data_IF_177047236390
#
_entry.id   IF_177047236390
#
_cell.length_a   1.000
_cell.length_b   1.000
_cell.length_c   1.000
_cell.angle_alpha   90.00
_cell.angle_beta   90.00
_cell.angle_gamma   90.00
#
_symmetry.space_group_name_H-M   'P 1'
#
loop_
_entity.id
_entity.type
_entity.pdbx_description
1 polymer ?
#
# COMPACT_ATOMS: atom_id res chain seq x y z
N UNK A 1 2.26 -29.51 -39.04
CA UNK A 1 1.55 -29.76 -37.42
C UNK A 1 2.42 -28.96 -36.24
N UNK A 2 3.93 -29.31 -36.51
CA UNK A 2 4.96 -28.43 -35.38
C UNK A 2 5.17 -27.06 -35.11
N UNK A 3 4.76 -26.51 -36.61
CA UNK A 3 4.98 -24.84 -36.67
C UNK A 3 3.20 -24.27 -35.34
N UNK A 4 2.68 -25.20 -36.14
CA UNK A 4 1.17 -24.45 -34.88
C UNK A 4 1.45 -24.94 -33.92
N UNK A 5 2.32 -26.28 -33.17
CA UNK A 5 2.34 -26.15 -31.85
C UNK A 5 3.63 -25.77 -31.01
N UNK A 6 4.44 -25.01 -31.90
CA UNK A 6 5.23 -24.27 -32.06
C UNK A 6 4.66 -22.66 -31.00
N UNK A 7 4.02 -21.80 -32.18
CA UNK A 7 3.66 -20.87 -31.92
C UNK A 7 2.56 -21.17 -30.70
N UNK A 8 1.42 -22.13 -30.51
CA UNK A 8 0.83 -22.18 -28.65
C UNK A 8 1.54 -21.97 -27.69
N UNK A 9 3.02 -22.79 -27.86
CA UNK A 9 3.97 -22.51 -26.56
C UNK A 9 4.65 -21.21 -26.53
N UNK A 10 4.95 -20.52 -27.58
CA UNK A 10 5.59 -19.43 -27.70
C UNK A 10 4.42 -18.58 -27.08
N UNK A 11 3.05 -18.41 -27.14
CA UNK A 11 1.93 -17.51 -27.48
C UNK A 11 1.64 -18.00 -25.67
N UNK A 12 1.77 -19.27 -25.43
CA UNK A 12 1.70 -19.94 -23.71
C UNK A 12 2.46 -19.02 -22.95
N UNK A 13 3.51 -19.45 -23.43
CA UNK A 13 5.18 -18.26 -22.50
C UNK A 13 4.49 -17.07 -22.28
N UNK A 14 4.10 -16.01 -23.37
CA UNK A 14 4.30 -14.50 -23.48
C UNK A 14 3.20 -14.46 -22.42
N UNK A 15 1.98 -15.05 -22.39
CA UNK A 15 1.44 -15.06 -21.88
C UNK A 15 1.23 -15.00 -20.29
N UNK A 16 2.11 -15.95 -20.06
CA UNK A 16 2.72 -16.52 -18.22
C UNK A 16 3.40 -15.53 -18.14
N UNK A 17 4.73 -14.53 -18.88
CA UNK A 17 5.44 -13.52 -18.49
C UNK A 17 4.27 -12.72 -18.11
N UNK A 18 3.35 -12.31 -18.32
CA UNK A 18 2.54 -10.78 -18.56
C UNK A 18 1.97 -10.90 -17.15
N UNK A 19 2.03 -11.81 -16.49
CA UNK A 19 1.18 -12.21 -15.38
C UNK A 19 2.16 -11.89 -14.05
N UNK A 20 3.49 -11.42 -13.86
CA UNK A 20 4.22 -11.32 -13.22
C UNK A 20 4.48 -10.03 -12.34
N UNK A 21 4.01 -8.88 -12.91
CA UNK A 21 3.68 -7.47 -12.31
C UNK A 21 2.54 -7.12 -11.76
N UNK A 22 2.09 -7.65 -10.83
CA UNK A 22 1.10 -7.16 -9.65
C UNK A 22 1.65 -6.27 -8.36
N UNK A 23 1.40 -5.19 -8.99
CA UNK A 23 1.77 -4.25 -8.09
C UNK A 23 1.65 -4.81 -6.66
N UNK A 24 1.94 -4.98 -5.52
CA UNK A 24 1.18 -5.39 -4.27
C UNK A 24 0.91 -3.45 -3.75
N UNK A 25 -0.43 -3.81 -3.22
CA UNK A 25 -0.88 -2.73 -2.35
C UNK A 25 -0.61 -3.42 -0.77
N UNK A 26 -0.18 -2.19 -0.62
CA UNK A 26 0.08 -2.44 1.11
C UNK A 26 -1.14 -1.68 2.35
N UNK A 27 -1.31 -2.00 3.37
CA UNK A 27 -2.26 -1.10 4.17
C UNK A 27 -1.39 -0.97 5.26
N UNK A 28 -1.13 0.41 5.43
CA UNK A 28 -0.33 1.20 6.51
C UNK A 28 -1.50 1.22 7.78
N UNK A 29 -1.12 0.98 9.07
CA UNK A 29 -1.87 1.35 10.21
C UNK A 29 -1.42 2.71 10.68
N UNK A 30 -2.01 3.88 10.46
CA UNK A 30 -1.55 5.09 10.77
C UNK A 30 -0.72 5.14 12.25
N UNK A 31 0.77 5.49 12.20
CA UNK A 31 0.92 5.66 13.68
C UNK A 31 1.16 3.90 14.40
N UNK A 32 1.61 2.96 13.84
CA UNK A 32 1.78 1.87 13.74
C UNK A 32 0.45 0.51 14.26
N UNK A 33 -0.36 1.11 15.11
CA UNK A 33 -1.52 -0.12 15.28
C UNK A 33 -2.82 0.41 15.14
N UNK A 34 -3.98 -0.17 15.06
CA UNK A 34 -5.07 -0.40 15.07
C UNK A 34 -6.21 1.07 15.76
N UNK A 35 -5.53 1.80 16.54
CA UNK A 35 -6.03 2.57 17.17
C UNK A 35 -4.45 4.05 17.80
N UNK A 36 -4.09 3.86 16.70
CA UNK A 36 -2.89 4.99 16.43
C UNK A 36 -2.89 6.43 16.16
N UNK A 37 -4.85 6.50 15.72
CA UNK A 37 -4.83 7.75 15.33
C UNK A 37 -5.32 8.57 16.31
N UNK A 38 -4.47 9.00 17.23
CA UNK A 38 -4.57 9.82 18.80
C UNK A 38 -3.39 10.33 19.59
N UNK A 39 -3.87 11.31 20.20
CA UNK A 39 -2.73 12.53 20.54
C UNK A 39 -1.73 11.79 21.28
N UNK A 40 -0.70 12.12 21.51
CA UNK A 40 0.48 11.81 21.93
C UNK A 40 1.16 10.45 21.19
N UNK A 41 1.09 10.25 20.21
CA UNK A 41 1.72 9.11 18.84
C UNK A 41 2.46 10.25 18.35
N UNK A 42 3.85 9.69 18.25
CA UNK A 42 5.10 10.46 17.08
C UNK A 42 4.21 9.89 15.55
N UNK A 43 3.24 10.60 15.42
CA UNK A 43 3.13 10.49 13.60
C UNK A 43 4.31 10.43 12.94
N UNK A 44 4.74 11.69 13.40
CA UNK A 44 5.69 12.26 12.31
C UNK A 44 7.07 10.79 12.21
N UNK A 45 7.34 10.40 13.48
CA UNK A 45 8.80 9.58 14.01
C UNK A 45 8.42 7.71 12.85
N UNK A 46 7.26 7.71 12.96
CA UNK A 46 6.11 6.58 12.52
C UNK A 46 6.49 6.69 11.12
N UNK A 47 5.91 7.90 10.41
CA UNK A 47 6.45 7.54 9.47
C UNK A 47 7.55 8.17 8.58
N UNK A 48 8.34 8.53 8.90
CA UNK A 48 9.73 8.66 8.39
C UNK A 48 10.12 6.85 8.49
N UNK A 49 9.69 6.32 9.00
CA UNK A 49 10.25 4.58 8.76
C UNK A 49 9.32 3.98 8.29
N UNK A 50 8.29 4.67 7.19
CA UNK A 50 7.52 3.90 5.96
C UNK A 50 7.81 4.11 5.15
N UNK A 51 7.81 3.65 3.73
CA UNK A 51 7.43 4.02 2.35
C UNK A 51 6.51 3.70 1.95
N UNK A 52 5.44 4.93 1.17
CA UNK A 52 4.24 4.99 0.51
C UNK A 52 4.33 4.77 -0.99
N UNK A 53 3.71 4.01 -1.36
CA UNK A 53 3.49 3.70 -3.06
C UNK A 53 2.28 4.27 -3.15
N UNK A 54 2.09 4.42 -4.64
CA UNK A 54 0.97 4.76 -5.15
C UNK A 54 0.15 2.89 -5.24
N UNK A 55 -1.15 3.21 -5.19
CA UNK A 55 -2.45 2.04 -4.64
C UNK A 55 -2.10 1.13 -3.27
N UNK A 56 -1.01 1.79 -2.04
CA UNK A 56 -1.25 1.50 -1.03
C UNK A 56 -2.57 2.51 -0.42
N UNK A 57 -2.72 1.39 1.16
CA UNK A 57 -3.92 2.22 1.96
C UNK A 57 -3.07 2.61 2.95
N UNK A 58 -4.10 3.86 3.98
CA UNK A 58 -4.26 4.29 5.19
C UNK A 58 -5.11 3.74 5.99
N UNK A 59 -4.99 3.21 6.98
CA UNK A 59 -5.87 2.76 7.63
C UNK A 59 -5.77 3.76 9.03
N UNK A 60 -6.59 4.41 9.52
CA UNK A 60 -6.84 5.83 10.48
C UNK A 60 -7.82 5.12 11.65
N UNK A 61 -7.40 4.38 12.63
CA UNK A 61 -8.37 3.75 13.95
C UNK A 61 -7.92 5.67 15.18
N UNK A 62 -9.06 5.25 15.14
CA UNK A 62 -9.34 6.51 16.49
C UNK A 62 -10.56 6.14 17.26
N UNK A 63 -11.05 7.42 18.29
CA UNK A 63 -11.95 7.63 19.26
C UNK A 63 -13.04 8.38 18.29
N UNK A 64 -14.15 7.66 17.81
CA UNK A 64 -14.98 8.44 16.70
C UNK A 64 -15.81 9.34 17.27
N UNK A 65 -15.51 9.56 18.36
CA UNK A 65 -16.59 10.52 19.19
C UNK A 65 -15.65 12.01 19.67
N UNK A 66 -14.57 11.74 19.27
CA UNK A 66 -13.61 12.78 19.75
C UNK A 66 -12.32 13.36 18.35
N UNK A 67 -11.71 12.35 17.89
CA UNK A 67 -11.55 12.52 16.55
C UNK A 67 -12.35 12.46 15.40
N UNK A 68 -11.30 13.03 14.13
CA UNK A 68 -11.90 12.79 13.19
C UNK A 68 -10.10 13.27 11.76
N UNK A 69 -10.43 12.76 10.88
CA UNK A 69 -9.51 12.89 9.99
C UNK A 69 -9.92 13.61 8.77
N UNK A 70 -9.12 14.74 8.42
CA UNK A 70 -9.48 15.61 7.37
C UNK A 70 -8.03 15.45 6.34
N UNK A 71 -8.19 15.10 4.90
CA UNK A 71 -7.57 15.43 4.29
C UNK A 71 -7.03 16.82 3.60
N UNK A 72 -5.77 17.95 3.81
CA UNK A 72 -5.91 19.24 3.63
C UNK A 72 -4.82 19.54 2.91
N UNK A 73 -4.83 20.84 2.72
CA UNK A 73 -3.64 21.19 1.42
C UNK A 73 -2.11 21.34 2.96
N UNK A 74 -0.68 21.65 2.09
CA UNK A 74 0.22 21.96 3.10
C UNK A 74 -0.07 23.04 3.74
N UNK A 75 -0.52 24.39 3.30
CA UNK A 75 -0.65 25.25 4.38
C UNK A 75 -1.52 25.45 5.77
N UNK A 76 -2.57 24.71 5.25
CA UNK A 76 -3.29 24.30 6.05
C UNK A 76 -3.19 23.57 7.08
N UNK A 77 -2.39 22.34 6.67
CA UNK A 77 -1.17 21.46 7.58
C UNK A 77 -0.08 22.53 8.44
N UNK A 78 -0.02 23.14 8.01
CA UNK A 78 0.91 23.76 8.81
C UNK A 78 0.44 24.62 9.94
N UNK A 79 -0.34 25.42 9.55
CA UNK A 79 -1.26 26.22 10.21
C UNK A 79 -2.49 25.51 10.93
N UNK A 80 -2.58 24.46 11.15
CA UNK A 80 -3.66 23.59 11.43
C UNK A 80 -5.08 24.47 11.58
N UNK A 81 -5.14 24.53 10.04
CA UNK A 81 -6.68 25.14 9.60
C UNK A 81 -7.49 23.72 9.01
N UNK A 82 -8.76 23.83 9.89
CA UNK A 82 -9.31 22.41 9.64
C UNK A 82 -10.88 22.73 8.78
N UNK A 83 -11.20 24.18 8.09
CA UNK A 83 -12.03 24.63 7.21
C UNK A 83 -11.80 24.67 5.90
N UNK A 84 -11.08 24.19 5.27
CA UNK A 84 -10.38 24.48 3.83
C UNK A 84 -10.33 23.14 3.78
N UNK A 85 -10.66 22.10 4.20
CA UNK A 85 -10.21 20.63 3.88
C UNK A 85 -10.32 20.39 2.57
N UNK A 86 -9.46 19.15 1.80
CA UNK A 86 -9.71 18.65 0.34
C UNK A 86 -10.71 17.83 0.41
N UNK A 87 -10.71 16.97 1.11
CA UNK A 87 -11.73 15.51 1.86
C UNK A 87 -11.45 15.83 3.07
N UNK A 88 -13.07 14.88 3.82
CA UNK A 88 -12.78 14.71 4.89
C UNK A 88 -13.47 12.51 4.67
N UNK A 89 -12.52 11.91 5.48
CA UNK A 89 -12.38 10.90 5.82
C UNK A 89 -13.01 9.76 6.40
N UNK A 90 -13.40 11.07 7.70
CA UNK A 90 -14.54 10.28 8.63
C UNK A 90 -15.58 9.81 7.86
N UNK A 91 -16.11 8.62 8.30
CA UNK A 91 -16.85 8.18 7.76
C UNK A 91 -18.55 7.65 9.54
N UNK A 92 -17.48 8.14 10.67
CA UNK A 92 -18.15 7.96 11.88
C UNK A 92 -18.21 6.34 12.36
N UNK A 93 -17.27 5.66 11.76
CA UNK A 93 -17.00 4.06 12.25
C UNK A 93 -15.71 4.79 13.10
N UNK A 94 -15.28 5.23 13.30
CA UNK A 94 -14.07 5.35 13.74
C UNK A 94 -12.39 4.40 13.01
N UNK A 95 -12.57 3.87 12.25
CA UNK A 95 -11.73 2.96 11.59
C UNK A 95 -12.10 3.00 9.81
N UNK A 96 -10.93 4.69 9.64
CA UNK A 96 -11.33 4.70 8.12
C UNK A 96 -10.50 4.16 6.85
N UNK A 97 -10.56 4.38 6.07
CA UNK A 97 -9.47 3.99 4.98
C UNK A 97 -9.16 4.32 4.02
N UNK A 98 -8.15 5.35 3.30
CA UNK A 98 -7.65 5.84 1.84
C UNK A 98 -6.89 5.18 1.46
N UNK A 99 -7.30 5.06 -0.07
CA UNK A 99 -6.40 4.51 -0.86
C UNK A 99 -5.12 5.90 -1.52
N UNK A 100 -3.87 5.49 -1.38
CA UNK A 100 -3.06 6.77 -2.26
C UNK A 100 -3.26 6.49 -3.46
N UNK A 101 -3.31 7.03 -4.64
CA UNK A 101 -4.05 7.41 -5.72
C UNK A 101 -2.92 8.29 -6.61
N UNK A 102 -2.26 8.60 -5.95
CA UNK A 102 -1.23 9.92 -6.53
C UNK A 102 0.11 9.97 -6.06
N UNK A 103 0.96 10.22 -6.81
CA UNK A 103 2.28 10.72 -6.24
C UNK A 103 2.24 12.11 -6.04
N UNK A 104 2.41 12.26 -4.63
CA UNK A 104 2.34 13.54 -4.15
C UNK A 104 2.71 13.11 -2.92
N UNK A 105 2.63 14.25 -1.77
CA UNK A 105 2.71 14.28 -0.37
C UNK A 105 1.00 14.85 0.33
N UNK A 106 0.55 13.98 0.59
CA UNK A 106 -1.03 13.91 1.24
C UNK A 106 -0.83 14.66 2.68
N UNK A 107 -1.61 15.62 3.10
CA UNK A 107 -1.26 15.54 4.68
C UNK A 107 -2.82 15.46 5.29
N UNK A 108 -2.58 15.29 6.41
CA UNK A 108 -4.05 15.23 7.33
C UNK A 108 -3.96 15.25 8.58
N UNK A 109 -5.14 15.45 9.34
CA UNK A 109 -4.89 16.47 10.33
C UNK A 109 -6.68 16.08 10.87
N UNK A 110 -6.50 16.09 12.57
CA UNK A 110 -7.60 16.53 13.06
C UNK A 110 -7.89 17.39 13.53
N UNK A 111 -9.53 18.14 13.24
CA UNK A 111 -9.98 19.03 14.14
C UNK A 111 -10.03 19.11 15.42
N UNK A 112 -10.64 20.67 15.84
CA UNK A 112 -11.12 20.44 17.33
C UNK A 112 -9.77 20.44 17.98
N UNK A 113 -8.75 21.41 18.02
CA UNK A 113 -7.56 21.74 18.33
C UNK A 113 -6.69 20.76 18.57
N UNK A 114 -6.77 19.18 18.03
CA UNK A 114 -5.86 17.93 18.09
C UNK A 114 -4.83 18.41 17.19
N UNK A 115 -5.05 18.85 16.07
CA UNK A 115 -3.67 19.45 15.24
C UNK A 115 -2.29 19.87 15.73
N UNK A 116 -3.25 21.01 17.10
CA UNK A 116 -1.87 21.58 17.80
C UNK A 116 -1.47 20.86 18.44
N UNK A 117 -1.93 19.68 18.95
CA UNK A 117 -1.56 18.65 19.92
C UNK A 117 -0.82 17.97 18.94
N UNK A 118 -0.19 18.08 17.77
CA UNK A 118 0.21 16.95 17.13
C UNK A 118 -0.12 15.98 16.09
N UNK A 119 -1.96 16.29 16.35
CA UNK A 119 -2.37 14.87 15.32
C UNK A 119 -2.45 15.46 14.25
N UNK A 120 -1.44 15.08 13.42
CA UNK A 120 -1.33 15.40 12.06
C UNK A 120 -0.53 15.01 11.59
N UNK A 121 -0.29 14.59 10.14
CA UNK A 121 0.49 14.00 9.60
C UNK A 121 1.06 14.27 8.10
N UNK A 122 2.20 13.72 7.39
CA UNK A 122 2.69 14.30 6.04
C UNK A 122 2.89 13.31 5.63
N UNK A 123 2.23 12.18 4.88
CA UNK A 123 2.49 10.91 3.70
C UNK A 123 3.22 11.36 2.49
N UNK A 124 3.97 11.35 2.19
CA UNK A 124 5.18 11.29 0.83
C UNK A 124 4.73 9.71 0.11
N UNK A 125 3.80 10.02 -0.91
CA UNK A 125 4.13 8.45 -1.77
C UNK A 125 4.97 9.07 -3.16
N UNK A 126 5.54 7.60 -3.45
CA UNK A 126 6.50 7.89 -4.47
C UNK A 126 5.89 6.65 -5.43
N UNK A 127 6.24 6.57 -6.82
CA UNK A 127 5.88 5.72 -7.23
C UNK A 127 6.00 3.92 -7.31
N UNK A 128 5.12 3.05 -7.44
CA UNK A 128 5.22 2.13 -7.07
C UNK A 128 6.63 0.91 -6.91
N UNK A 129 6.94 0.69 -5.79
CA UNK A 129 8.93 0.34 -5.97
C UNK A 129 8.54 -0.68 -7.05
N UNK A 130 10.04 -0.30 -7.72
CA UNK A 130 10.51 -1.52 -8.61
C UNK A 130 10.85 -2.79 -7.76
N UNK A 131 10.13 -3.55 -8.83
CA UNK A 131 9.98 -4.80 -7.98
C UNK A 131 11.74 -5.90 -8.41
N UNK A 132 12.28 -5.22 -7.02
CA UNK A 132 13.54 -6.15 -7.64
C UNK A 132 14.40 -5.42 -5.93
N UNK A 133 14.51 -6.59 -5.34
CA UNK A 133 15.63 -6.95 -4.00
C UNK A 133 15.18 -7.46 -3.03
N UNK A 134 16.01 -9.13 -2.43
CA UNK A 134 15.78 -8.92 -1.16
C UNK A 134 16.49 -8.60 -0.28
N UNK A 135 15.94 -7.32 0.41
CA UNK A 135 16.79 -6.91 1.40
C UNK A 135 15.95 -7.24 3.07
N UNK A 136 16.12 -7.44 3.56
CA UNK A 136 16.23 -8.51 4.79
C UNK A 136 15.44 -7.25 5.56
N UNK A 137 14.17 -8.11 5.66
CA UNK A 137 13.92 -7.75 7.52
C UNK A 137 12.79 -8.54 7.71
N UNK A 138 12.97 -9.62 8.37
CA UNK A 138 11.66 -10.35 9.41
C UNK A 138 10.40 -9.89 9.59
N UNK A 139 9.81 -10.17 9.08
CA UNK A 139 8.14 -9.98 9.42
C UNK A 139 7.54 -11.78 9.18
N UNK A 140 7.29 -12.67 9.80
CA UNK A 140 6.44 -13.91 9.13
C UNK A 140 5.37 -13.79 8.77
N UNK A 141 5.06 -14.09 7.61
CA UNK A 141 4.04 -13.83 6.87
C UNK A 141 4.04 -15.46 6.23
N UNK A 142 3.75 -16.35 6.56
CA UNK A 142 3.76 -17.78 5.87
C UNK A 142 3.16 -17.22 4.27
N UNK A 143 4.30 -17.09 3.26
CA UNK A 143 3.91 -16.75 2.06
C UNK A 143 4.58 -18.19 1.66
N UNK A 144 3.81 -18.95 0.96
CA UNK A 144 3.96 -20.57 0.39
C UNK A 144 4.67 -19.93 -1.01
N UNK A 145 5.83 -19.68 -0.91
CA UNK A 145 6.68 -19.18 -2.05
C UNK A 145 6.70 -20.72 -2.81
N UNK A 146 5.75 -20.45 -4.10
CA UNK A 146 6.00 -20.76 -5.07
C UNK A 146 7.39 -20.51 -5.76
N UNK A 147 7.81 -21.61 -6.23
CA UNK A 147 9.52 -21.60 -6.28
C UNK A 147 9.61 -21.33 -7.68
N UNK A 148 9.59 -20.17 -8.58
CA UNK A 148 9.20 -20.13 -10.18
C UNK A 148 10.43 -21.31 -10.74
N UNK A 149 11.54 -21.38 -10.27
CA UNK A 149 11.68 -22.88 -10.79
C UNK A 149 10.95 -24.45 -11.07
N UNK A 150 10.32 -24.50 -10.17
CA UNK A 150 9.02 -25.58 -9.65
C UNK A 150 8.23 -25.54 -10.69
N UNK A 151 7.90 -24.31 -10.99
CA UNK A 151 6.73 -24.14 -12.00
C UNK A 151 7.55 -24.36 -13.36
N UNK A 152 8.30 -23.67 -13.51
CA UNK A 152 8.58 -24.20 -14.88
C UNK A 152 9.24 -25.84 -15.09
N UNK A 153 10.11 -26.16 -14.13
CA UNK A 153 9.91 -27.80 -13.81
C UNK A 153 8.56 -28.57 -14.54
N UNK A 154 7.35 -28.44 -13.50
CA UNK A 154 6.53 -28.77 -13.71
C UNK A 154 5.86 -28.49 -15.27
N UNK A 155 6.20 -27.20 -16.27
CA UNK A 155 5.56 -26.98 -17.08
C UNK A 155 6.56 -27.89 -18.35
N UNK A 156 7.75 -27.92 -18.12
CA UNK A 156 8.81 -28.94 -18.98
C UNK A 156 8.21 -30.64 -18.89
N UNK A 157 7.73 -30.93 -17.45
CA UNK A 157 7.12 -32.27 -17.01
C UNK A 157 5.87 -32.62 -18.22
N UNK A 158 5.20 -31.46 -17.88
CA UNK A 158 3.83 -32.07 -18.67
C UNK A 158 4.00 -31.77 -20.39
N UNK A 159 5.12 -31.22 -20.57
CA UNK A 159 5.57 -31.32 -22.05
C UNK A 159 5.88 -32.55 -22.52
N UNK A 160 6.59 -32.75 -21.85
CA UNK A 160 7.50 -34.47 -22.18
C UNK A 160 6.15 -35.02 -22.36
N UNK A 161 4.87 -35.02 -21.29
CA UNK A 161 3.86 -36.70 -21.33
C UNK A 161 3.21 -36.12 -22.64
N UNK A 162 2.98 -35.20 -23.01
CA UNK A 162 2.23 -34.31 -24.17
C UNK A 162 2.75 -34.92 -26.03
N UNK A 163 3.80 -34.85 -25.57
CA UNK A 163 4.89 -35.37 -26.85
C UNK A 163 5.35 -36.78 -27.08
N UNK A 164 5.02 -37.87 -25.84
CA UNK A 164 4.93 -38.90 -25.83
C UNK A 164 3.60 -39.74 -26.55
#
# INVERSE_FOLDING_TARGET
METVIFRRIVLMVMMTSMMVNMAKSELHYVGGNKFSWAPNVNLTQWSMHQHFYVHDWLYFGYDRHMQNVLEVNKTSYENCIDKDFIKNITKGGGKDVIELKEVKTYYFLSSCGFCWNGLKIAINVENAAPSSSPGHNKSSSCTIGINQNLVILLILMWGIIIFK
#
